data_IF_932833734476
#
_entry.id   IF_932833734476
#
_cell.length_a   1.000
_cell.length_b   1.000
_cell.length_c   1.000
_cell.angle_alpha   90.00
_cell.angle_beta   90.00
_cell.angle_gamma   90.00
#
_symmetry.space_group_name_H-M   'P 1'
#
loop_
_entity.id
_entity.type
_entity.pdbx_description
1 polymer ?
#
# COMPACT_ATOMS: atom_id res chain seq x y z
N UNK A 1 53.78 -3.61 2.93
CA UNK A 1 53.69 -3.56 1.68
C UNK A 1 53.21 -1.45 1.01
N UNK A 2 54.34 -0.98 0.77
CA UNK A 2 53.70 0.20 -0.13
C UNK A 2 54.10 0.45 -1.31
N UNK A 3 53.38 -0.28 -2.10
CA UNK A 3 53.27 -0.04 -3.56
C UNK A 3 51.76 0.11 -4.21
N UNK A 4 51.76 1.27 -5.07
CA UNK A 4 50.14 0.99 -5.44
C UNK A 4 50.07 0.08 -6.42
N UNK A 5 49.57 -0.56 -6.90
CA UNK A 5 48.84 -1.64 -7.63
C UNK A 5 49.05 -0.90 -9.04
N UNK A 6 49.62 -0.40 -9.93
CA UNK A 6 49.60 -0.10 -11.08
C UNK A 6 48.04 -0.04 -11.46
N UNK A 7 47.39 1.18 -11.87
CA UNK A 7 45.69 1.37 -12.37
C UNK A 7 45.87 0.33 -13.60
N UNK A 8 46.97 0.17 -14.42
CA UNK A 8 46.85 -0.82 -15.40
C UNK A 8 46.80 -2.15 -15.37
N UNK A 9 46.78 -2.46 -14.42
CA UNK A 9 45.99 -4.25 -13.82
C UNK A 9 45.16 -4.02 -13.31
N UNK A 10 44.35 -3.23 -13.02
CA UNK A 10 42.94 -3.58 -12.95
C UNK A 10 42.23 -2.80 -14.20
N UNK A 11 42.29 -3.13 -15.07
CA UNK A 11 41.51 -3.17 -16.11
C UNK A 11 40.52 -4.51 -16.83
N UNK A 12 39.30 -3.58 -17.01
CA UNK A 12 38.44 -4.73 -17.35
C UNK A 12 38.35 -4.27 -18.80
N UNK A 13 39.19 -5.44 -19.85
CA UNK A 13 38.91 -5.04 -21.27
C UNK A 13 37.35 -5.78 -21.48
N UNK A 14 36.64 -5.09 -22.57
CA UNK A 14 34.89 -5.35 -22.62
C UNK A 14 35.14 -5.23 -24.03
N UNK A 15 34.42 -6.18 -24.45
CA UNK A 15 33.96 -6.60 -26.40
C UNK A 15 33.95 -5.41 -26.68
N UNK A 16 34.06 -4.60 -27.89
CA UNK A 16 33.18 -3.43 -28.54
C UNK A 16 31.96 -3.97 -28.99
N UNK A 17 31.26 -2.82 -29.24
CA UNK A 17 30.10 -2.96 -29.79
C UNK A 17 30.36 -2.75 -30.71
N UNK A 18 29.13 -3.77 -31.20
CA UNK A 18 28.49 -3.85 -32.60
C UNK A 18 29.30 -5.24 -32.89
N UNK A 19 29.83 -6.07 -31.99
CA UNK A 19 30.87 -7.74 -32.12
C UNK A 19 30.23 -8.60 -32.82
N UNK A 20 29.05 -8.68 -31.82
CA UNK A 20 28.15 -9.27 -31.79
C UNK A 20 26.87 -9.56 -33.08
N UNK A 21 26.42 -10.21 -33.91
CA UNK A 21 25.05 -10.19 -34.95
C UNK A 21 24.13 -10.80 -34.86
N UNK A 22 23.16 -10.39 -35.10
CA UNK A 22 21.51 -11.60 -35.00
C UNK A 22 21.09 -11.38 -36.63
N UNK A 23 21.04 -12.61 -37.29
CA UNK A 23 20.55 -13.07 -38.61
C UNK A 23 20.64 -14.18 -39.49
N UNK A 24 19.93 -14.09 -40.33
CA UNK A 24 19.85 -15.59 -40.87
C UNK A 24 21.42 -16.04 -41.62
N UNK A 25 22.39 -14.96 -41.78
CA UNK A 25 23.75 -15.43 -42.50
C UNK A 25 24.17 -14.60 -41.93
N UNK A 26 25.52 -14.54 -42.60
CA UNK A 26 26.81 -13.29 -42.31
C UNK A 26 26.60 -11.95 -43.06
N UNK A 27 25.19 -11.64 -44.20
CA UNK A 27 25.57 -10.64 -44.79
C UNK A 27 24.40 -10.04 -44.37
N UNK A 28 23.51 -10.59 -43.96
CA UNK A 28 22.06 -10.07 -43.28
C UNK A 28 22.09 -9.68 -41.79
N UNK A 29 22.57 -8.85 -41.34
CA UNK A 29 22.64 -9.21 -39.45
C UNK A 29 22.35 -7.69 -38.96
N UNK A 30 22.07 -8.11 -38.24
CA UNK A 30 21.83 -6.68 -36.92
C UNK A 30 22.93 -6.69 -35.55
N UNK A 31 23.90 -5.84 -35.79
CA UNK A 31 24.70 -6.00 -34.92
C UNK A 31 24.16 -4.89 -33.52
N UNK A 32 24.92 -5.70 -32.33
CA UNK A 32 24.55 -5.69 -31.19
C UNK A 32 25.07 -4.99 -30.40
N UNK A 33 24.43 -3.75 -29.56
CA UNK A 33 25.29 -3.00 -28.28
C UNK A 33 25.71 -3.80 -27.44
N UNK A 34 26.40 -3.29 -26.53
CA UNK A 34 26.66 -3.78 -25.09
C UNK A 34 25.61 -4.08 -24.44
N UNK A 35 24.63 -2.75 -23.95
CA UNK A 35 23.63 -2.67 -23.20
C UNK A 35 22.82 -3.97 -23.39
N UNK A 36 22.53 -4.67 -24.96
CA UNK A 36 21.95 -5.73 -25.44
C UNK A 36 22.71 -7.12 -24.67
N UNK A 37 24.09 -6.88 -25.18
CA UNK A 37 24.52 -8.48 -24.46
C UNK A 37 24.99 -8.48 -23.51
N UNK A 38 24.86 -7.35 -22.03
CA UNK A 38 25.07 -7.42 -21.24
C UNK A 38 23.54 -8.21 -20.03
N UNK A 39 22.46 -8.29 -21.00
CA UNK A 39 21.27 -9.23 -20.22
C UNK A 39 21.69 -10.72 -20.04
N UNK A 40 22.57 -10.80 -21.01
CA UNK A 40 22.81 -12.79 -21.09
C UNK A 40 23.90 -12.86 -19.88
N UNK A 41 23.29 -14.56 -19.09
CA UNK A 41 24.37 -14.78 -18.43
C UNK A 41 26.13 -15.00 -18.71
N UNK A 42 26.96 -14.79 -18.38
CA UNK A 42 27.85 -15.13 -18.85
C UNK A 42 28.97 -16.19 -18.22
N UNK A 43 29.27 -16.56 -18.83
CA UNK A 43 30.14 -18.33 -18.87
C UNK A 43 31.69 -18.43 -18.54
N UNK A 44 32.20 -18.70 -18.40
CA UNK A 44 34.05 -18.62 -18.02
C UNK A 44 34.24 -19.73 -19.09
N UNK A 45 35.14 -18.48 -20.29
CA UNK A 45 35.80 -19.01 -21.06
C UNK A 45 36.93 -20.54 -20.85
N UNK A 46 36.49 -21.42 -21.71
CA UNK A 46 37.54 -22.87 -21.78
C UNK A 46 38.78 -22.20 -22.37
N UNK A 47 39.94 -22.07 -21.81
CA UNK A 47 41.33 -22.17 -22.60
C UNK A 47 41.42 -23.15 -22.53
N UNK A 48 42.12 -23.17 -24.34
CA UNK A 48 42.75 -24.07 -24.67
C UNK A 48 43.74 -24.70 -23.94
N UNK A 49 43.58 -26.41 -23.72
CA UNK A 49 44.75 -27.11 -23.28
C UNK A 49 45.83 -26.89 -23.78
N UNK A 50 46.67 -26.51 -23.35
CA UNK A 50 48.74 -25.71 -23.59
C UNK A 50 48.47 -24.45 -24.34
N UNK A 51 47.05 -23.82 -24.33
CA UNK A 51 46.96 -22.28 -24.52
C UNK A 51 48.62 -21.59 -24.62
N UNK A 52 49.58 -21.12 -25.22
CA UNK A 52 50.75 -20.22 -24.76
C UNK A 52 49.96 -19.05 -24.81
N UNK A 53 50.03 -18.47 -23.27
CA UNK A 53 49.68 -16.93 -23.42
C UNK A 53 50.61 -16.13 -23.43
N UNK A 54 51.21 -15.64 -24.66
CA UNK A 54 52.55 -15.14 -25.25
C UNK A 54 52.58 -13.75 -23.97
N UNK A 55 54.26 -13.60 -23.38
CA UNK A 55 54.06 -12.96 -22.07
C UNK A 55 53.70 -11.39 -22.24
N UNK A 56 52.08 -11.35 -21.64
CA UNK A 56 51.62 -9.99 -21.68
C UNK A 56 52.35 -9.53 -20.27
N UNK A 57 53.30 -10.23 -19.65
CA UNK A 57 54.17 -10.06 -18.29
C UNK A 57 55.29 -10.48 -18.30
N UNK A 58 56.74 -9.69 -18.42
CA UNK A 58 57.97 -10.12 -17.83
C UNK A 58 57.64 -11.39 -17.15
N UNK A 59 58.85 -12.25 -17.19
CA UNK A 59 59.20 -13.16 -15.76
C UNK A 59 57.78 -13.89 -15.27
N UNK A 60 56.80 -13.93 -15.97
CA UNK A 60 55.44 -15.05 -15.05
C UNK A 60 55.25 -15.63 -16.30
N UNK A 61 54.46 -16.57 -16.18
CA UNK A 61 53.85 -17.64 -16.52
C UNK A 61 52.24 -17.69 -16.18
N UNK A 62 51.86 -18.03 -17.84
CA UNK A 62 50.14 -18.24 -17.35
C UNK A 62 49.75 -19.94 -16.82
N UNK A 63 49.19 -19.76 -15.94
CA UNK A 63 48.72 -21.42 -14.87
C UNK A 63 47.19 -20.98 -15.08
N UNK A 64 46.46 -21.82 -15.61
CA UNK A 64 45.06 -22.36 -15.81
C UNK A 64 45.05 -22.66 -14.24
N UNK A 65 43.90 -21.89 -13.32
CA UNK A 65 43.55 -22.23 -11.98
C UNK A 65 41.99 -22.43 -11.85
N UNK A 66 41.32 -22.46 -12.89
CA UNK A 66 39.83 -22.71 -13.18
C UNK A 66 39.19 -22.63 -14.67
N UNK A 67 38.14 -22.88 -14.91
CA UNK A 67 37.30 -22.54 -15.67
C UNK A 67 37.13 -21.12 -15.72
N UNK A 68 37.85 -20.12 -16.96
CA UNK A 68 37.79 -18.51 -17.51
C UNK A 68 39.06 -18.13 -16.51
N UNK A 69 40.02 -18.56 -15.51
CA UNK A 69 40.81 -18.21 -14.55
C UNK A 69 42.21 -18.58 -15.10
N UNK A 70 42.93 -17.24 -15.45
CA UNK A 70 44.88 -17.45 -15.75
C UNK A 70 45.11 -16.94 -14.66
N UNK A 71 46.12 -17.03 -13.97
CA UNK A 71 47.14 -16.83 -12.90
C UNK A 71 48.20 -16.26 -13.75
N UNK A 72 49.20 -15.35 -13.41
CA UNK A 72 50.50 -15.17 -14.32
C UNK A 72 50.87 -15.43 -13.03
N UNK A 73 52.14 -16.30 -13.04
CA UNK A 73 53.05 -16.73 -11.57
C UNK A 73 54.04 -17.02 -11.71
N UNK A 74 55.29 -16.25 -10.78
CA UNK A 74 56.83 -16.48 -10.65
C UNK A 74 57.18 -17.62 -10.71
N UNK A 75 56.54 -18.83 -10.00
CA UNK A 75 57.52 -19.97 -9.26
C UNK A 75 55.23 -20.99 -9.31
N UNK A 76 55.30 -21.83 -10.54
CA UNK A 76 54.33 -22.46 -10.28
C UNK A 76 53.75 -23.12 -9.07
N UNK A 77 52.28 -22.70 -8.73
CA UNK A 77 51.77 -23.28 -7.53
C UNK A 77 52.24 -22.66 -6.31
N UNK A 78 52.76 -20.93 -6.15
CA UNK A 78 53.20 -20.52 -5.62
C UNK A 78 52.96 -19.16 -5.19
N UNK A 79 51.67 -19.02 -4.66
CA UNK A 79 51.19 -17.75 -4.87
C UNK A 79 52.58 -16.60 -4.19
N UNK A 80 52.87 -16.04 -4.83
CA UNK A 80 54.08 -14.80 -4.95
C UNK A 80 53.65 -13.36 -5.01
N UNK A 81 53.96 -12.04 -4.27
CA UNK A 81 53.99 -10.63 -4.41
C UNK A 81 54.02 -10.41 -5.74
N UNK A 82 52.67 -9.51 -6.24
CA UNK A 82 52.84 -9.28 -7.76
C UNK A 82 52.46 -10.33 -8.85
N UNK A 83 51.57 -11.63 -8.53
CA UNK A 83 51.11 -12.14 -9.36
C UNK A 83 49.55 -11.55 -10.08
N UNK A 84 49.25 -11.70 -11.33
CA UNK A 84 48.20 -11.37 -11.78
C UNK A 84 46.94 -12.26 -12.03
N UNK A 85 45.96 -11.92 -11.50
CA UNK A 85 44.85 -13.33 -11.88
C UNK A 85 43.77 -12.54 -12.89
N UNK A 86 43.96 -12.93 -13.84
CA UNK A 86 42.94 -12.55 -14.69
C UNK A 86 41.78 -13.55 -15.53
N UNK A 87 40.59 -13.21 -15.42
CA UNK A 87 39.14 -13.88 -15.36
C UNK A 87 38.73 -13.67 -16.69
N UNK A 88 38.63 -14.49 -17.70
CA UNK A 88 38.23 -14.81 -19.01
C UNK A 88 36.36 -15.02 -18.94
N UNK A 89 35.30 -14.38 -19.80
CA UNK A 89 34.41 -14.76 -19.53
C UNK A 89 33.74 -14.72 -21.36
N UNK A 90 32.51 -15.47 -21.68
CA UNK A 90 31.86 -14.87 -23.14
C UNK A 90 30.62 -14.79 -22.74
N UNK A 91 29.30 -14.41 -23.54
CA UNK A 91 28.02 -14.41 -23.31
C UNK A 91 27.81 -15.59 -23.26
N UNK A 92 26.88 -16.13 -22.38
CA UNK A 92 26.19 -17.61 -22.67
C UNK A 92 25.33 -17.52 -23.83
N UNK A 93 25.44 -16.67 -24.94
CA UNK A 93 24.86 -16.72 -26.43
C UNK A 93 25.65 -17.41 -27.37
N UNK A 94 25.09 -18.69 -27.80
CA UNK A 94 25.59 -19.43 -28.94
C UNK A 94 24.89 -19.21 -29.93
N UNK A 95 26.14 -18.92 -30.94
CA UNK A 95 25.57 -18.16 -32.65
C UNK A 95 25.20 -20.12 -33.18
N UNK A 96 23.72 -19.63 -33.70
CA UNK A 96 22.59 -20.18 -34.47
C UNK A 96 22.12 -21.51 -33.37
N UNK A 97 22.00 -21.56 -32.37
CA UNK A 97 21.45 -22.56 -30.84
C UNK A 97 20.55 -21.23 -30.12
N UNK A 98 20.83 -20.20 -29.90
CA UNK A 98 20.54 -18.88 -29.11
C UNK A 98 19.71 -18.06 -29.75
N UNK A 99 18.22 -18.06 -29.42
CA UNK A 99 17.53 -17.15 -30.59
C UNK A 99 17.43 -16.09 -29.60
N UNK A 100 17.31 -15.05 -29.74
CA UNK A 100 17.16 -13.90 -29.14
C UNK A 100 16.26 -12.51 -29.79
N UNK A 101 15.38 -12.16 -29.33
CA UNK A 101 14.58 -10.68 -29.13
C UNK A 101 14.78 -10.03 -28.92
N UNK A 102 14.72 -8.41 -29.48
CA UNK A 102 15.18 -7.35 -29.49
C UNK A 102 14.63 -6.19 -29.80
N UNK A 103 14.23 -5.23 -29.05
CA UNK A 103 13.94 -3.80 -29.03
C UNK A 103 15.17 -2.94 -28.87
N UNK A 104 15.00 -2.47 -30.16
CA UNK A 104 15.89 -0.97 -30.16
C UNK A 104 15.66 -0.34 -32.04
N UNK A 105 16.61 0.63 -31.83
CA UNK A 105 16.72 1.61 -33.10
C UNK A 105 17.76 1.19 -33.79
N UNK A 106 17.36 0.51 -35.15
CA UNK A 106 18.12 0.65 -36.35
C UNK A 106 18.96 1.46 -37.43
N UNK A 107 20.09 1.48 -36.61
CA UNK A 107 20.82 2.67 -37.65
C UNK A 107 21.82 1.58 -38.37
N UNK A 108 22.08 2.12 -40.08
CA UNK A 108 22.38 2.09 -41.00
C UNK A 108 24.33 2.21 -40.76
N UNK A 109 24.92 1.48 -40.77
CA UNK A 109 26.39 1.66 -40.59
C UNK A 109 27.13 1.92 -41.63
N UNK A 110 26.74 1.43 -43.01
CA UNK A 110 26.88 2.59 -44.10
C UNK A 110 25.79 1.97 -45.38
N UNK A 111 26.12 3.92 -46.00
CA UNK A 111 25.22 3.63 -47.40
C UNK A 111 25.65 2.57 -48.49
N UNK A 112 26.73 1.55 -48.19
CA UNK A 112 27.36 0.84 -49.07
C UNK A 112 26.87 -0.98 -48.55
N UNK A 113 26.21 -0.29 -47.82
CA UNK A 113 25.70 -2.14 -46.76
C UNK A 113 24.35 -2.01 -46.56
N UNK A 114 23.61 -2.39 -47.57
CA UNK A 114 21.71 -2.68 -47.34
C UNK A 114 21.68 -3.71 -46.56
N UNK A 115 22.25 -4.56 -46.22
CA UNK A 115 22.14 -5.66 -45.48
C UNK A 115 22.89 -5.84 -43.96
N UNK A 116 23.36 -4.85 -43.53
CA UNK A 116 24.14 -4.98 -42.12
C UNK A 116 23.71 -3.27 -41.60
N UNK A 117 23.02 -3.64 -40.68
CA UNK A 117 22.32 -2.79 -39.47
C UNK A 117 23.03 -2.87 -37.92
N UNK A 118 23.36 -1.76 -37.15
CA UNK A 118 23.48 -1.72 -35.90
C UNK A 118 22.03 -1.34 -35.13
N UNK A 119 22.06 -1.99 -33.79
CA UNK A 119 21.08 -1.55 -33.06
C UNK A 119 21.63 -0.40 -32.17
N UNK A 120 20.46 0.29 -32.21
CA UNK A 120 21.31 1.78 -31.14
C UNK A 120 20.06 2.01 -30.01
N UNK A 121 20.83 2.68 -28.38
CA UNK A 121 19.33 2.98 -27.98
C UNK A 121 18.46 4.25 -28.53
N UNK A 122 17.28 3.67 -28.72
CA UNK A 122 16.19 4.89 -28.81
C UNK A 122 15.68 5.20 -27.19
N UNK A 123 16.20 6.78 -27.19
CA UNK A 123 15.16 7.52 -26.77
C UNK A 123 13.71 8.24 -26.97
N UNK A 124 12.97 7.76 -26.43
CA UNK A 124 11.29 8.01 -26.37
C UNK A 124 11.08 9.65 -26.39
N UNK A 125 11.81 10.32 -25.54
CA UNK A 125 11.79 11.67 -25.24
C UNK A 125 10.35 11.60 -24.23
N UNK A 126 9.79 10.51 -24.04
CA UNK A 126 9.18 10.39 -22.28
C UNK A 126 10.10 10.25 -21.12
N UNK A 127 9.87 10.69 -19.74
CA UNK A 127 10.33 10.28 -18.61
C UNK A 127 9.69 9.14 -18.46
N UNK A 128 10.59 8.57 -17.36
CA UNK A 128 10.37 7.21 -16.82
C UNK A 128 11.02 5.99 -17.40
N UNK A 129 10.48 4.66 -16.65
CA UNK A 129 11.25 3.48 -17.14
C UNK A 129 11.58 3.04 -18.84
N UNK A 130 10.62 3.72 -19.11
CA UNK A 130 10.86 3.05 -21.23
C UNK A 130 11.14 4.27 -21.25
N UNK A 131 12.15 4.97 -21.15
CA UNK A 131 12.88 6.58 -21.95
C UNK A 131 13.99 6.15 -23.00
N UNK A 132 14.12 4.83 -22.69
CA UNK A 132 15.57 4.49 -23.42
C UNK A 132 15.18 3.20 -23.39
N UNK A 133 14.60 2.99 -25.11
CA UNK A 133 14.39 1.60 -25.71
C UNK A 133 15.56 0.75 -25.80
N UNK A 134 16.04 -0.31 -25.00
CA UNK A 134 17.62 -1.18 -25.81
C UNK A 134 17.45 -2.39 -25.35
N UNK A 135 16.27 -3.17 -25.83
CA UNK A 135 15.60 -4.15 -24.82
C UNK A 135 16.26 -5.91 -25.56
N UNK A 136 16.96 -6.63 -24.68
CA UNK A 136 17.24 -7.95 -25.31
C UNK A 136 16.74 -8.78 -24.44
N UNK A 137 15.94 -10.03 -24.76
CA UNK A 137 15.45 -11.11 -24.62
C UNK A 137 15.89 -12.30 -24.79
N UNK A 138 16.39 -13.55 -23.97
CA UNK A 138 16.38 -14.90 -24.67
C UNK A 138 14.92 -15.32 -24.59
N UNK A 139 15.27 -16.09 -26.25
CA UNK A 139 14.38 -16.90 -26.74
C UNK A 139 12.83 -16.41 -27.85
N UNK A 140 12.34 -16.72 -28.34
CA UNK A 140 11.13 -16.18 -29.24
C UNK A 140 10.05 -15.64 -28.21
N UNK A 141 10.20 -14.27 -28.00
CA UNK A 141 9.37 -13.25 -27.93
C UNK A 141 8.67 -12.47 -28.77
N UNK A 142 7.25 -12.07 -29.15
CA UNK A 142 6.51 -11.07 -29.82
C UNK A 142 7.38 -9.62 -29.35
N UNK A 143 6.98 -8.34 -30.39
CA UNK A 143 6.81 -7.39 -30.40
C UNK A 143 6.08 -7.03 -28.68
N UNK A 144 4.79 -7.35 -28.59
CA UNK A 144 3.80 -7.58 -27.95
C UNK A 144 4.06 -7.79 -25.96
N UNK A 145 4.69 -8.77 -26.12
CA UNK A 145 4.94 -9.56 -25.43
C UNK A 145 5.94 -9.29 -24.78
N UNK A 146 7.30 -8.58 -24.82
CA UNK A 146 8.40 -7.91 -24.64
C UNK A 146 7.94 -6.58 -24.13
N UNK A 147 6.88 -5.78 -24.87
CA UNK A 147 6.46 -4.29 -24.10
C UNK A 147 5.30 -4.49 -22.23
N UNK A 148 4.67 -5.78 -22.93
CA UNK A 148 3.94 -6.04 -21.56
C UNK A 148 5.00 -6.88 -20.55
N UNK A 149 5.77 -7.64 -21.01
CA UNK A 149 6.91 -7.99 -19.97
C UNK A 149 7.74 -6.49 -19.04
N UNK A 150 7.89 -5.65 -20.27
CA UNK A 150 8.73 -4.36 -19.63
C UNK A 150 7.53 -3.59 -18.60
N UNK A 151 6.55 -3.46 -19.00
CA UNK A 151 5.21 -3.02 -18.36
C UNK A 151 4.61 -3.60 -16.95
N UNK A 152 4.99 -4.93 -16.76
CA UNK A 152 4.53 -5.46 -15.86
C UNK A 152 5.51 -5.34 -14.50
N UNK A 153 6.60 -5.48 -15.21
CA UNK A 153 7.69 -5.35 -14.19
C UNK A 153 7.44 -4.03 -12.93
N UNK A 154 7.22 -3.40 -13.72
CA UNK A 154 6.80 -1.99 -12.34
C UNK A 154 5.57 -1.76 -11.89
N UNK A 155 4.89 -2.86 -12.29
CA UNK A 155 3.35 -2.41 -11.87
C UNK A 155 2.89 -3.03 -10.37
N UNK A 156 3.12 -4.20 -10.53
CA UNK A 156 2.65 -5.00 -9.46
C UNK A 156 3.69 -4.88 -7.89
N UNK A 157 5.16 -4.29 -8.21
CA UNK A 157 5.61 -4.18 -7.45
C UNK A 157 5.52 -2.81 -6.68
N UNK A 158 5.03 -1.85 -7.42
CA UNK A 158 5.14 -0.08 -6.72
C UNK A 158 3.58 -0.19 -6.30
N UNK A 159 2.52 -1.39 -6.81
CA UNK A 159 1.79 -1.19 -6.12
C UNK A 159 1.51 -1.93 -4.28
N UNK A 160 2.37 -2.83 -4.38
CA UNK A 160 2.99 -3.80 -3.38
C UNK A 160 3.69 -3.02 -2.39
N UNK A 161 4.57 -2.28 -2.62
CA UNK A 161 4.99 -1.13 -1.86
C UNK A 161 4.23 -0.09 -1.04
N UNK A 162 2.93 0.44 -2.40
CA UNK A 162 2.15 1.64 -1.56
C UNK A 162 1.01 1.20 -0.56
N UNK A 163 0.51 -0.15 -0.77
CA UNK A 163 -0.16 -1.14 0.22
C UNK A 163 0.13 -1.20 1.62
N UNK A 164 1.95 -1.42 1.24
CA UNK A 164 2.59 -1.68 2.49
C UNK A 164 3.10 -0.62 3.08
N UNK A 165 3.05 0.69 2.42
CA UNK A 165 3.32 2.26 3.05
C UNK A 165 2.38 2.53 3.65
N UNK A 166 0.86 2.67 3.09
CA UNK A 166 -0.57 3.14 3.78
C UNK A 166 -0.37 1.81 4.70
N UNK A 167 -0.63 0.46 5.77
CA UNK A 167 -0.87 0.03 6.17
C UNK A 167 0.24 0.32 7.48
N UNK A 168 1.45 0.41 7.17
CA UNK A 168 2.58 0.79 7.72
C UNK A 168 2.49 2.57 8.91
N UNK A 169 1.51 3.63 7.61
CA UNK A 169 1.28 4.54 8.10
C UNK A 169 -0.32 4.30 9.18
N UNK A 170 -1.05 3.16 8.49
CA UNK A 170 -2.15 3.29 9.47
C UNK A 170 -1.73 2.51 10.71
N UNK A 171 -0.85 1.90 10.70
CA UNK A 171 -0.47 1.21 12.42
C UNK A 171 0.52 2.20 12.84
N UNK A 172 1.38 2.99 12.29
CA UNK A 172 2.01 4.07 13.27
C UNK A 172 1.09 5.50 13.71
N UNK A 173 -0.02 5.34 13.11
CA UNK A 173 -1.29 6.42 13.67
C UNK A 173 -2.04 5.56 15.14
N UNK A 174 -2.13 4.74 14.87
CA UNK A 174 -3.24 3.62 15.90
C UNK A 174 -1.81 3.65 16.93
N UNK A 175 -0.64 3.32 16.77
CA UNK A 175 0.58 3.31 17.88
C UNK A 175 0.47 4.73 18.77
N UNK A 176 0.31 5.72 17.70
CA UNK A 176 0.52 7.20 18.10
C UNK A 176 -0.81 7.50 19.18
N UNK A 177 -2.02 7.00 19.01
CA UNK A 177 -3.20 7.47 19.21
C UNK A 177 -3.77 6.27 20.23
N UNK A 178 -2.93 5.06 20.59
CA UNK A 178 -2.73 4.17 21.30
C UNK A 178 -3.18 4.34 22.81
N UNK A 179 -1.76 5.42 23.49
CA UNK A 179 -2.52 5.97 24.92
C UNK A 179 -3.32 7.17 25.07
N UNK A 180 -3.79 7.40 24.18
CA UNK A 180 -5.47 8.43 24.08
C UNK A 180 -6.31 7.72 24.40
N UNK A 181 -6.40 6.47 24.15
CA UNK A 181 -7.84 5.34 23.68
C UNK A 181 -7.99 4.78 25.17
N UNK A 182 -7.07 4.61 25.74
CA UNK A 182 -7.13 4.23 27.29
C UNK A 182 -7.48 5.55 28.33
N UNK A 183 -7.36 6.48 28.05
CA UNK A 183 -8.22 7.30 29.02
C UNK A 183 -9.12 7.45 29.76
N UNK A 184 -10.96 6.98 29.05
CA UNK A 184 -11.01 6.69 30.14
C UNK A 184 -11.50 5.31 30.75
N UNK A 185 -10.51 4.76 30.76
CA UNK A 185 -10.57 3.63 31.59
C UNK A 185 -10.15 4.33 33.20
N UNK A 186 -10.12 5.32 32.74
CA UNK A 186 -9.16 5.57 34.88
C UNK A 186 -10.77 6.02 35.25
N UNK A 187 -11.95 6.38 34.71
CA UNK A 187 -13.58 6.09 35.32
C UNK A 187 -14.13 5.09 35.96
N UNK A 188 -14.26 4.78 37.43
CA UNK A 188 -14.83 3.81 37.44
C UNK A 188 -16.12 3.62 37.37
N UNK A 189 -16.99 1.95 36.80
CA UNK A 189 -17.74 1.58 36.12
C UNK A 189 -18.24 2.06 34.65
N UNK A 190 -17.77 2.73 34.01
CA UNK A 190 -18.44 2.86 32.69
C UNK A 190 -17.21 2.80 31.57
N UNK A 191 -15.97 2.77 31.93
CA UNK A 191 -14.63 2.34 31.07
C UNK A 191 -14.30 1.98 30.05
N UNK A 192 -14.86 0.33 30.50
CA UNK A 192 -14.92 -0.67 29.56
C UNK A 192 -15.93 -0.80 28.08
N UNK A 193 -16.49 -0.15 28.10
CA UNK A 193 -18.08 0.36 27.23
C UNK A 193 -17.56 1.39 26.58
N UNK A 194 -16.95 2.79 27.17
CA UNK A 194 -16.57 3.86 26.55
C UNK A 194 -15.38 3.86 26.05
N UNK A 195 -14.36 2.62 26.60
CA UNK A 195 -13.21 2.51 25.51
C UNK A 195 -13.47 1.79 24.52
N UNK A 196 -13.92 1.09 24.46
CA UNK A 196 -13.85 0.17 22.91
C UNK A 196 -15.00 1.18 22.24
N UNK A 197 -15.93 2.09 22.04
CA UNK A 197 -16.36 2.76 21.52
C UNK A 197 -15.52 4.08 21.36
N UNK A 198 -14.84 4.64 21.94
CA UNK A 198 -13.36 5.17 21.36
C UNK A 198 -12.55 5.04 20.98
N UNK A 199 -11.76 4.17 21.22
CA UNK A 199 -11.17 2.81 20.21
C UNK A 199 -11.49 2.93 18.95
N UNK A 200 -13.30 2.36 18.56
CA UNK A 200 -13.59 2.33 17.24
C UNK A 200 -13.32 3.37 16.32
N UNK A 201 -14.28 4.56 16.88
CA UNK A 201 -14.15 6.13 16.46
C UNK A 201 -12.34 6.21 16.54
N UNK A 202 -11.56 5.89 17.05
CA UNK A 202 -10.33 6.48 16.98
C UNK A 202 -9.54 5.80 15.85
N UNK A 203 -10.19 4.71 15.67
CA UNK A 203 -9.53 3.22 14.62
C UNK A 203 -10.12 3.74 13.11
N UNK A 204 -11.39 4.61 12.95
CA UNK A 204 -11.69 5.06 12.18
C UNK A 204 -11.72 6.26 11.39
N UNK A 205 -10.93 7.39 12.31
CA UNK A 205 -10.38 8.49 12.22
C UNK A 205 -9.17 8.21 11.68
N UNK A 206 -7.88 7.53 12.51
CA UNK A 206 -6.66 7.25 11.85
C UNK A 206 -6.84 6.75 10.50
N UNK A 207 -7.85 5.38 9.96
CA UNK A 207 -7.57 5.37 9.14
C UNK A 207 -8.24 6.32 7.49
N UNK A 208 -9.19 7.11 7.97
CA UNK A 208 -9.57 8.48 7.00
C UNK A 208 -7.75 9.44 7.10
N UNK A 209 -7.22 9.52 8.42
CA UNK A 209 -6.37 10.26 8.05
C UNK A 209 -5.17 9.72 7.41
N UNK A 210 -4.83 8.41 7.41
CA UNK A 210 -3.63 7.42 6.80
C UNK A 210 -3.99 7.33 5.53
N UNK A 211 -5.51 7.38 4.88
CA UNK A 211 -5.95 6.98 3.82
C UNK A 211 -5.56 8.37 2.66
N UNK A 212 -5.70 9.97 3.45
CA UNK A 212 -5.95 11.19 3.04
C UNK A 212 -3.92 11.36 2.69
N UNK A 213 -3.51 11.03 4.09
CA UNK A 213 -2.26 11.24 3.50
C UNK A 213 -1.07 10.23 2.60
N UNK A 214 -1.61 9.03 2.61
CA UNK A 214 -1.04 8.17 1.53
C UNK A 214 -1.24 8.80 0.52
N UNK A 215 -2.24 8.79 -0.04
CA UNK A 215 -3.49 9.60 -1.54
C UNK A 215 -2.41 10.89 -1.73
N UNK A 216 -1.95 11.69 -0.31
CA UNK A 216 -1.41 12.84 -0.69
C UNK A 216 0.07 12.89 -1.00
N UNK A 217 1.18 11.81 -0.50
CA UNK A 217 2.22 11.24 -0.84
C UNK A 217 2.25 10.65 -2.33
N UNK A 218 1.72 9.51 -2.53
CA UNK A 218 1.46 8.85 -3.94
C UNK A 218 0.82 10.05 -4.99
N UNK A 219 0.01 10.64 -4.87
CA UNK A 219 0.18 12.05 -5.87
C UNK A 219 1.29 13.04 -5.93
N UNK A 220 1.92 13.40 -4.92
CA UNK A 220 2.96 14.16 -4.96
C UNK A 220 3.95 13.49 -6.23
N UNK A 221 4.41 12.05 -5.52
CA UNK A 221 5.18 11.69 -6.19
C UNK A 221 4.26 11.35 -8.04
N UNK A 222 3.96 11.27 -8.01
CA UNK A 222 3.30 11.05 -9.63
C UNK A 222 3.32 12.87 -9.97
N UNK A 223 3.74 13.36 -9.69
CA UNK A 223 3.46 14.75 -10.49
C UNK A 223 4.60 14.96 -10.93
N UNK A 224 5.73 14.50 -10.76
CA UNK A 224 6.88 14.39 -11.71
C UNK A 224 6.63 13.44 -12.51
N UNK A 225 6.48 11.98 -11.99
CA UNK A 225 6.31 11.04 -12.93
C UNK A 225 5.23 11.00 -14.38
N UNK A 226 3.92 11.20 -13.96
CA UNK A 226 2.23 11.73 -14.56
C UNK A 226 1.61 12.16 -14.17
N UNK A 227 1.43 13.48 -14.49
CA UNK A 227 1.11 14.85 -13.76
C UNK A 227 -0.59 14.76 -13.80
N UNK A 228 -1.01 14.07 -14.57
CA UNK A 228 -2.64 14.09 -14.75
C UNK A 228 -3.26 13.06 -13.69
N UNK A 229 -2.78 12.00 -13.90
CA UNK A 229 -2.34 10.75 -12.37
C UNK A 229 -2.31 11.51 -11.18
N UNK A 230 -1.26 12.50 -11.13
CA UNK A 230 -0.80 12.67 -9.76
C UNK A 230 -1.98 13.86 -8.88
N UNK A 231 -2.28 15.00 -10.26
CA UNK A 231 -3.52 15.85 -9.78
C UNK A 231 -4.88 15.15 -9.37
N UNK A 232 -5.24 14.36 -10.03
CA UNK A 232 -6.39 13.46 -10.00
C UNK A 232 -6.60 12.38 -8.16
N UNK A 233 -5.01 11.96 -8.08
CA UNK A 233 -5.19 11.85 -6.42
C UNK A 233 -5.20 12.41 -6.15
N UNK A 234 -4.40 14.05 -6.34
CA UNK A 234 -4.64 15.01 -4.78
C UNK A 234 -5.91 15.42 -5.20
N UNK A 235 -6.69 15.63 -5.58
CA UNK A 235 -8.14 15.50 -5.50
C UNK A 235 -9.06 14.82 -4.72
N UNK A 236 -8.70 13.45 -5.26
CA UNK A 236 -9.22 12.20 -4.53
C UNK A 236 -8.59 12.47 -2.71
N UNK A 237 -7.74 12.86 -2.58
CA UNK A 237 -7.08 12.87 -1.11
C UNK A 237 -7.77 14.40 -0.59
N UNK A 238 -7.82 15.26 -1.38
CA UNK A 238 -8.79 16.34 -0.66
C UNK A 238 -10.27 15.72 -0.47
N UNK A 239 -11.07 15.54 -1.57
CA UNK A 239 -12.26 14.61 -0.92
C UNK A 239 -12.68 14.46 0.43
N UNK A 240 -11.45 13.46 0.15
CA UNK A 240 -11.29 12.54 2.01
C UNK A 240 -11.42 13.66 3.07
N UNK A 241 -10.66 14.66 2.45
CA UNK A 241 -10.36 15.44 3.94
C UNK A 241 -12.05 16.51 3.69
N UNK A 242 -12.46 17.06 2.73
CA UNK A 242 -13.66 17.19 2.77
C UNK A 242 -14.98 16.14 3.06
N UNK A 243 -14.82 15.20 2.88
CA UNK A 243 -15.87 14.45 3.23
C UNK A 243 -15.82 14.44 4.53
N UNK A 244 -14.45 14.30 5.44
CA UNK A 244 -14.67 14.03 6.79
C UNK A 244 -14.88 15.21 7.45
N UNK A 245 -14.59 16.33 7.14
CA UNK A 245 -14.89 17.80 7.52
C UNK A 245 -16.55 17.65 7.40
N UNK A 246 -17.45 17.40 6.31
CA UNK A 246 -18.45 17.54 6.51
C UNK A 246 -19.45 16.50 7.62
N UNK A 247 -18.93 15.48 7.56
CA UNK A 247 -19.44 14.58 8.58
C UNK A 247 -19.00 15.54 10.27
N UNK A 248 -18.58 15.69 10.29
CA UNK A 248 -17.68 16.61 11.91
C UNK A 248 -18.90 17.42 11.69
N UNK A 249 -18.93 18.49 10.93
CA UNK A 249 -20.27 19.95 10.65
C UNK A 249 -21.29 19.59 11.37
N UNK A 250 -21.66 17.96 10.42
CA UNK A 250 -23.13 17.66 10.70
C UNK A 250 -23.56 16.81 12.03
N UNK A 251 -22.41 16.35 12.44
CA UNK A 251 -22.42 15.95 13.70
C UNK A 251 -21.80 17.17 15.09
N UNK A 252 -21.55 18.28 14.78
CA UNK A 252 -21.82 19.16 15.69
C UNK A 252 -22.79 20.21 15.76
N UNK A 253 -23.73 20.23 14.62
CA UNK A 253 -24.91 20.30 14.61
C UNK A 253 -25.75 20.12 15.68
N UNK A 254 -25.49 18.82 16.27
CA UNK A 254 -26.73 18.83 17.66
C UNK A 254 -25.83 19.06 18.66
N UNK A 255 -26.08 20.66 19.55
CA UNK A 255 -26.01 21.06 20.36
C UNK A 255 -27.28 20.31 21.34
N UNK A 256 -26.98 19.71 21.98
CA UNK A 256 -27.41 19.45 23.37
C UNK A 256 -27.29 20.39 23.97
N UNK A 257 -28.24 21.29 24.06
CA UNK A 257 -27.84 22.35 24.69
C UNK A 257 -28.26 21.99 26.82
N UNK A 258 -27.36 22.07 27.88
CA UNK A 258 -27.50 21.85 28.59
C UNK A 258 -28.52 22.79 29.04
N UNK A 259 -29.39 22.58 29.78
CA UNK A 259 -30.91 22.95 30.31
C UNK A 259 -30.25 23.72 31.67
N UNK A 260 -29.65 24.70 31.11
CA UNK A 260 -29.35 25.83 32.73
C UNK A 260 -30.05 26.65 32.56
N UNK A 261 -31.01 26.92 32.32
CA UNK A 261 -32.18 27.66 32.81
C UNK A 261 -33.33 26.75 33.44
N UNK A 262 -33.67 25.53 33.68
CA UNK A 262 -34.52 25.32 34.43
C UNK A 262 -33.51 25.91 35.75
N UNK A 263 -34.31 26.69 36.85
CA UNK A 263 -33.97 26.56 37.83
C UNK A 263 -34.00 25.52 38.86
N UNK A 264 -33.20 25.29 39.76
CA UNK A 264 -33.14 24.11 40.39
C UNK A 264 -34.86 23.98 40.91
N UNK A 265 -36.10 23.60 40.79
CA UNK A 265 -36.80 22.90 41.16
C UNK A 265 -36.91 22.50 42.51
N UNK A 266 -36.74 23.16 43.51
CA UNK A 266 -36.94 22.77 44.83
C UNK A 266 -38.67 22.23 45.18
N UNK A 267 -38.61 20.98 44.93
CA UNK A 267 -40.16 20.13 44.76
C UNK A 267 -41.15 20.29 43.81
N UNK A 268 -41.71 18.97 43.31
CA UNK A 268 -42.64 19.12 42.78
C UNK A 268 -43.63 19.92 43.14
N UNK A 269 -44.04 20.45 42.33
CA UNK A 269 -45.35 21.23 42.44
C UNK A 269 -46.45 20.27 43.00
N UNK A 270 -47.47 20.23 43.80
CA UNK A 270 -48.58 19.08 43.73
C UNK A 270 -49.30 19.43 42.25
N UNK A 271 -49.47 18.17 41.56
CA UNK A 271 -50.10 17.93 40.53
C UNK A 271 -51.19 17.67 41.09
N UNK A 272 -52.10 18.66 41.00
CA UNK A 272 -53.82 18.68 41.15
C UNK A 272 -54.03 17.37 40.45
N UNK A 273 -54.45 16.31 40.91
CA UNK A 273 -55.06 15.23 40.49
C UNK A 273 -56.97 15.63 40.22
N UNK A 274 -57.11 15.48 38.58
CA UNK A 274 -58.42 15.85 38.50
C UNK A 274 -59.26 14.86 38.76
N UNK A 275 -60.01 14.69 40.31
CA UNK A 275 -60.66 13.86 40.60
C UNK A 275 -61.60 13.74 39.86
N UNK A 276 -61.41 11.85 38.95
CA UNK A 276 -62.57 11.77 38.54
C UNK A 276 -63.56 10.89 39.16
N UNK A 277 -64.78 11.41 38.74
CA UNK A 277 -65.66 11.12 39.47
C UNK A 277 -67.02 9.83 38.64
N UNK A 278 -66.81 8.98 39.37
CA UNK A 278 -67.91 7.51 38.71
C UNK A 278 -69.13 7.07 40.01
N UNK A 279 -70.25 7.05 39.07
CA UNK A 279 -71.50 6.96 39.63
C UNK A 279 -71.57 5.23 39.95
N UNK A 280 -71.55 4.99 41.29
CA UNK A 280 -71.83 3.86 41.87
C UNK A 280 -73.19 3.54 42.98
N UNK A 281 -73.49 2.20 42.18
CA UNK A 281 -75.11 1.92 42.60
C UNK A 281 -75.01 1.15 43.82
N UNK A 282 -75.35 1.95 44.93
CA UNK A 282 -75.17 0.84 46.14
C UNK A 282 -75.85 -0.41 46.22
N UNK A 283 -75.28 -2.13 46.76
CA UNK A 283 -75.54 -3.21 46.09
C UNK A 283 -76.47 -3.32 47.48
N UNK A 284 -77.52 -4.10 47.76
CA UNK A 284 -78.22 -4.15 48.74
C UNK A 284 -78.30 -4.75 50.49
N UNK A 285 -76.77 -4.32 50.94
CA UNK A 285 -76.38 -5.23 51.95
C UNK A 285 -74.97 -4.71 52.54
N UNK A 286 -75.19 -3.27 51.94
CA UNK A 286 -74.02 -2.25 52.43
C UNK A 286 -74.83 -1.07 53.35
N UNK A 287 -73.94 -1.02 54.47
CA UNK A 287 -74.46 0.42 55.20
C UNK A 287 -73.98 1.79 55.40
N UNK A 288 -74.63 2.85 55.34
CA UNK A 288 -73.62 4.10 55.12
C UNK A 288 -72.66 4.03 56.33
N UNK A 289 -71.84 4.26 55.48
CA UNK A 289 -70.00 4.85 56.19
C UNK A 289 -69.37 3.40 56.03
N UNK A 290 -70.23 2.23 55.53
CA UNK A 290 -68.99 1.53 54.96
C UNK A 290 -68.27 1.65 53.68
N UNK A 291 -67.37 1.27 53.35
CA UNK A 291 -66.06 1.09 52.28
C UNK A 291 -66.53 -0.18 51.28
N UNK A 292 -66.06 0.56 49.94
CA UNK A 292 -66.63 -0.30 48.67
C UNK A 292 -65.64 -0.48 47.82
N UNK A 293 -65.36 -1.54 47.39
CA UNK A 293 -64.08 -1.68 46.19
C UNK A 293 -65.31 -1.04 44.85
N UNK A 294 -64.65 -0.30 44.18
CA UNK A 294 -65.31 0.06 43.23
C UNK A 294 -64.33 0.25 41.68
N UNK A 295 -64.60 -0.29 40.42
CA UNK A 295 -63.92 -0.25 38.92
C UNK A 295 -63.63 0.78 38.40
N UNK A 296 -62.66 1.55 38.96
CA UNK A 296 -62.53 3.18 38.00
C UNK A 296 -62.45 2.91 36.34
N UNK A 297 -62.57 3.61 35.64
CA UNK A 297 -62.37 3.89 34.12
C UNK A 297 -60.99 3.52 33.88
N UNK A 298 -60.19 1.91 33.34
CA UNK A 298 -58.83 2.06 33.03
C UNK A 298 -58.71 0.32 34.52
N UNK A 299 -59.80 0.06 34.95
CA UNK A 299 -59.61 -1.38 35.45
C UNK A 299 -59.18 -0.99 36.94
N UNK A 300 -58.58 -0.12 37.53
CA UNK A 300 -58.24 0.13 38.83
C UNK A 300 -59.59 0.15 39.97
N UNK A 301 -58.88 -0.36 40.68
CA UNK A 301 -59.74 -0.90 41.97
C UNK A 301 -59.78 0.17 42.70
N UNK A 302 -60.67 1.48 43.11
CA UNK A 302 -60.80 2.28 44.14
C UNK A 302 -61.68 1.93 45.19
N UNK A 303 -61.39 2.63 46.43
CA UNK A 303 -61.95 2.50 47.69
C UNK A 303 -62.81 3.74 47.90
N UNK A 304 -64.26 3.48 47.79
CA UNK A 304 -64.98 4.65 47.78
C UNK A 304 -65.89 4.41 49.21
N UNK A 305 -66.10 5.73 49.68
CA UNK A 305 -67.20 5.35 50.99
C UNK A 305 -68.53 5.28 50.93
N UNK A 306 -69.29 4.88 51.36
CA UNK A 306 -70.98 5.34 50.67
C UNK A 306 -71.65 6.17 52.00
N UNK A 307 -71.87 7.82 51.49
CA UNK A 307 -72.32 8.98 51.79
C UNK A 307 -73.15 8.69 53.25
N UNK A 308 -73.58 9.80 54.08
CA UNK A 308 -74.36 9.26 54.86
C UNK A 308 -75.58 9.89 54.21
N UNK A 309 -76.99 8.71 54.35
CA UNK A 309 -78.50 9.21 53.82
C UNK A 309 -78.46 8.11 52.39
N UNK A 310 -77.83 7.43 51.75
CA UNK A 310 -77.88 6.80 50.72
C UNK A 310 -78.62 5.31 50.86
N UNK A 311 -79.77 5.28 50.86
CA UNK A 311 -80.63 3.66 50.98
C UNK A 311 -79.97 2.79 49.68
N UNK A 312 -79.83 1.28 50.03
CA UNK A 312 -79.54 0.21 49.43
C UNK A 312 -80.39 0.72 47.98
N UNK A 313 -79.68 0.40 46.76
CA UNK A 313 -80.02 0.30 45.24
C UNK A 313 -80.17 2.11 44.94
N UNK A 314 -79.89 2.94 45.56
CA UNK A 314 -79.45 4.24 45.59
C UNK A 314 -78.03 4.47 44.40
N UNK A 315 -77.98 5.73 43.46
CA UNK A 315 -76.73 5.76 42.75
C UNK A 315 -75.98 7.31 43.39
N UNK A 316 -75.47 7.22 43.82
CA UNK A 316 -74.36 8.04 44.02
C UNK A 316 -73.11 8.34 43.40
N UNK A 317 -72.55 9.62 43.87
CA UNK A 317 -70.96 9.58 42.93
C UNK A 317 -69.90 10.05 43.65
N UNK A 318 -69.21 9.02 43.13
CA UNK A 318 -67.58 8.89 44.24
C UNK A 318 -66.67 9.56 43.27
N UNK A 319 -65.72 10.01 43.99
CA UNK A 319 -64.35 10.48 43.59
C UNK A 319 -63.34 9.90 43.36
N UNK A 320 -62.65 9.58 42.64
CA UNK A 320 -61.62 8.00 42.34
C UNK A 320 -60.74 8.76 41.94
#
# INVERSE_FOLDING_TARGET
NSGTIPQQLQTTLIAPDNSVGMGSDSYSMYLLNRGQLDVFPQQPAQLPSGAQVSPLLPNKQAVGVGPGKVQFESVTGQDSVGDVRTSFTYSAIQKGVTKVSVIAKQDTMSPASTHIASLSPWNTGLSGTMSTVNWAQAGYHTKQDMIDAKSSENGAMVMILRLVGFVVMLLGLQLVTGPIALMPQVLPCIGELIGEVVGAALCCLNFMISLALSFTVIGAAWLMARPIFGIVLLLAAAAVVFLAHTLRKKHRSSPRSPRIDEPFMTGAPPQVQVAQQVQVTCPPNVQPGQFLLVQGPGGRQCQVQVPAGVQPGQVFIANV
#
